data_IF_549222303217
#
_entry.id   IF_549222303217
#
_cell.length_a   1.000
_cell.length_b   1.000
_cell.length_c   1.000
_cell.angle_alpha   90.00
_cell.angle_beta   90.00
_cell.angle_gamma   90.00
#
_symmetry.space_group_name_H-M   'P 1'
#
loop_
_entity.id
_entity.type
_entity.pdbx_description
1 polymer ?
#
# COMPACT_ATOMS: atom_id res chain seq x y z
N UNK A 1 27.25 -15.97 13.63
CA UNK A 1 25.96 -16.33 13.23
C UNK A 1 24.58 -15.48 12.87
N UNK A 2 24.58 -14.42 12.12
CA UNK A 2 23.65 -13.49 12.24
C UNK A 2 22.57 -14.10 11.66
N UNK A 3 21.54 -14.01 12.41
CA UNK A 3 19.92 -14.48 11.95
C UNK A 3 19.57 -13.33 11.08
N UNK A 4 18.87 -14.34 10.08
CA UNK A 4 18.44 -13.22 8.42
C UNK A 4 16.60 -13.79 8.89
N UNK A 5 16.11 -12.41 8.17
CA UNK A 5 14.84 -13.03 8.60
C UNK A 5 13.83 -13.01 7.05
N UNK A 6 12.77 -13.41 7.19
CA UNK A 6 12.13 -13.02 5.45
C UNK A 6 10.85 -12.12 6.13
N UNK A 7 10.69 -11.36 5.31
CA UNK A 7 10.24 -9.85 5.34
C UNK A 7 9.03 -10.08 4.37
N UNK A 8 7.51 -9.35 5.14
CA UNK A 8 6.50 -9.40 3.92
C UNK A 8 5.98 -8.10 4.56
N UNK A 9 5.28 -7.66 3.80
CA UNK A 9 4.77 -6.66 3.69
C UNK A 9 3.27 -6.30 2.64
N UNK A 10 2.36 -6.30 3.70
CA UNK A 10 0.95 -5.82 2.56
C UNK A 10 0.91 -4.26 2.06
N UNK A 11 -0.05 -4.25 0.81
CA UNK A 11 -0.27 -2.96 0.56
C UNK A 11 0.70 -1.86 0.91
N UNK A 12 0.26 -0.73 2.09
CA UNK A 12 1.59 0.33 1.96
C UNK A 12 2.87 -0.27 3.06
N UNK A 13 1.92 -1.28 3.52
CA UNK A 13 3.69 -1.86 4.39
C UNK A 13 4.60 -2.65 3.61
N UNK A 14 4.16 -2.95 2.45
CA UNK A 14 4.67 -3.32 1.54
C UNK A 14 5.71 -2.14 0.62
N UNK A 15 5.34 -0.98 0.38
CA UNK A 15 5.98 0.22 -0.05
C UNK A 15 6.96 0.58 1.09
N UNK A 16 6.34 0.37 2.56
CA UNK A 16 7.53 0.68 3.41
C UNK A 16 8.43 -0.24 3.27
N UNK A 17 8.03 -1.51 3.29
CA UNK A 17 9.31 -2.14 3.18
C UNK A 17 10.21 -2.55 2.04
N UNK A 18 9.81 -2.04 0.73
CA UNK A 18 10.77 -1.74 -0.45
C UNK A 18 11.47 -0.51 -0.03
N UNK A 19 11.20 0.79 0.32
CA UNK A 19 12.17 1.71 0.93
C UNK A 19 13.07 1.38 2.41
N UNK A 20 12.66 0.62 3.14
CA UNK A 20 13.43 -0.42 4.09
C UNK A 20 14.61 -0.64 3.83
N UNK A 21 14.42 -2.00 2.67
CA UNK A 21 14.82 -2.82 2.06
C UNK A 21 16.13 -2.02 1.12
N UNK A 22 15.88 -0.98 0.52
CA UNK A 22 17.03 -0.16 -0.46
C UNK A 22 17.85 0.37 0.96
N UNK A 23 17.00 1.07 2.00
CA UNK A 23 18.04 1.86 3.02
C UNK A 23 18.88 0.65 3.40
N UNK A 24 18.40 -0.38 3.73
CA UNK A 24 19.47 -1.54 4.77
C UNK A 24 20.55 -2.11 3.65
N UNK A 25 20.39 -2.47 2.08
CA UNK A 25 21.38 -2.43 0.83
C UNK A 25 22.19 -1.44 0.68
N UNK A 26 21.77 0.18 1.02
CA UNK A 26 23.03 1.04 0.71
C UNK A 26 24.06 0.93 2.32
N UNK A 27 22.95 1.05 3.32
CA UNK A 27 23.84 0.45 4.69
C UNK A 27 24.89 -0.79 4.45
N UNK A 28 24.68 -1.62 3.99
CA UNK A 28 24.83 -3.20 3.43
C UNK A 28 24.90 -3.80 4.53
N UNK A 29 23.85 -3.64 5.19
CA UNK A 29 23.39 -4.60 6.58
C UNK A 29 22.54 -5.76 5.43
N UNK A 30 22.66 -7.15 5.85
CA UNK A 30 22.17 -8.14 4.95
C UNK A 30 21.60 -8.90 6.08
N UNK A 31 20.44 -8.19 7.01
CA UNK A 31 19.51 -8.89 7.78
C UNK A 31 18.31 -9.40 7.28
N UNK A 32 18.36 -9.24 5.92
CA UNK A 32 16.66 -9.71 5.43
C UNK A 32 17.26 -10.90 4.33
N UNK A 33 16.84 -12.09 4.27
CA UNK A 33 16.80 -13.70 3.10
C UNK A 33 16.11 -13.19 2.26
N UNK A 34 14.91 -12.74 2.39
CA UNK A 34 14.02 -12.91 1.23
C UNK A 34 12.42 -11.66 1.39
N UNK A 35 12.11 -11.41 0.42
CA UNK A 35 10.70 -10.03 0.47
C UNK A 35 9.60 -10.90 -0.22
N UNK A 36 8.44 -10.93 0.22
CA UNK A 36 6.76 -11.08 0.14
C UNK A 36 6.36 -9.51 0.11
N UNK A 37 5.97 -9.30 -1.27
CA UNK A 37 5.16 -8.19 -1.46
C UNK A 37 3.78 -8.49 -1.64
N UNK A 38 2.85 -8.25 -0.99
CA UNK A 38 1.40 -8.41 -1.31
C UNK A 38 0.60 -7.79 -1.62
N UNK A 39 -0.20 -7.65 -2.66
CA UNK A 39 -1.03 -6.58 -3.22
C UNK A 39 -0.66 -5.07 -3.22
N UNK A 40 1.43 -5.03 -3.25
CA UNK A 40 2.01 -3.45 -3.34
C UNK A 40 2.56 -3.26 -4.33
N UNK A 41 2.34 -1.63 -4.12
CA UNK A 41 3.19 -0.70 -5.54
C UNK A 41 4.40 0.20 -4.83
N UNK A 42 5.51 -0.52 -5.64
CA UNK A 42 6.44 0.15 -5.61
C UNK A 42 6.64 1.38 -6.82
N UNK A 43 6.13 1.17 -8.10
CA UNK A 43 5.80 2.05 -9.23
C UNK A 43 4.35 2.58 -9.36
N UNK A 44 4.41 3.72 -9.05
CA UNK A 44 2.74 4.28 -9.09
C UNK A 44 2.68 5.35 -10.36
N UNK A 45 2.77 4.38 -11.26
CA UNK A 45 2.46 5.25 -12.84
C UNK A 45 1.23 4.93 -13.18
N UNK A 46 0.81 4.01 -12.23
CA UNK A 46 -1.41 3.68 -12.92
C UNK A 46 -1.64 3.45 -11.49
N UNK A 47 -2.35 4.31 -10.70
CA UNK A 47 -2.49 4.08 -9.65
C UNK A 47 -4.77 3.72 -9.51
N UNK A 48 -4.54 3.28 -10.25
CA UNK A 48 -6.07 3.08 -10.45
C UNK A 48 -7.01 4.60 -9.88
N UNK A 49 -8.02 4.00 -9.03
CA UNK A 49 -9.10 4.96 -8.84
C UNK A 49 -8.59 5.95 -7.33
N UNK A 50 -7.85 5.15 -6.61
CA UNK A 50 -7.37 6.34 -6.13
C UNK A 50 -6.97 7.24 -6.43
N UNK A 51 -5.95 7.35 -7.39
CA UNK A 51 -5.24 8.31 -8.43
C UNK A 51 -6.59 9.84 -8.29
N UNK A 52 -7.69 9.23 -8.29
CA UNK A 52 -8.64 10.71 -8.80
C UNK A 52 -8.77 11.65 -7.71
N UNK A 53 -7.70 10.90 -5.92
CA UNK A 53 -8.40 11.69 -4.60
C UNK A 53 -7.09 12.26 -4.31
N UNK A 54 -5.69 12.46 -5.57
CA UNK A 54 -4.53 12.72 -5.41
C UNK A 54 -4.20 14.26 -6.41
N UNK A 55 -4.34 15.34 -6.27
CA UNK A 55 -3.95 16.45 -7.41
C UNK A 55 -2.60 17.13 -6.06
N UNK A 56 -2.44 18.06 -6.67
CA UNK A 56 -1.36 19.21 -6.21
C UNK A 56 -2.14 19.56 -5.31
N UNK A 57 -3.03 20.49 -5.37
CA UNK A 57 -3.56 21.53 -4.52
C UNK A 57 -4.29 20.53 -3.09
N UNK A 58 -5.19 19.48 -3.20
CA UNK A 58 -5.12 18.67 -2.22
C UNK A 58 -3.71 17.89 -1.34
N UNK A 59 -3.00 18.01 -1.87
CA UNK A 59 -1.14 17.42 -1.26
C UNK A 59 -0.97 18.59 -0.72
N UNK A 60 -1.11 19.69 -1.40
CA UNK A 60 -0.25 21.09 -0.59
C UNK A 60 -1.64 21.77 0.42
N UNK A 61 -2.29 21.48 0.79
CA UNK A 61 -3.66 21.52 1.47
C UNK A 61 -3.27 20.59 3.29
N UNK A 62 -2.98 19.38 3.01
CA UNK A 62 -2.50 18.83 3.73
C UNK A 62 -1.38 18.96 4.32
N UNK A 63 -0.13 19.39 3.54
CA UNK A 63 1.00 19.62 4.09
C UNK A 63 0.77 20.82 4.92
N UNK A 64 -0.04 21.46 4.53
CA UNK A 64 0.07 23.24 4.97
C UNK A 64 -0.79 22.84 6.64
N UNK A 65 -1.78 21.89 6.64
CA UNK A 65 -2.31 21.48 7.72
C UNK A 65 -1.89 20.42 9.04
N UNK A 66 -1.53 19.32 8.38
CA UNK A 66 -0.80 18.29 9.21
C UNK A 66 0.56 17.97 8.42
N UNK A 67 1.11 18.52 7.93
CA UNK A 67 2.63 17.99 7.27
C UNK A 67 3.73 18.43 8.20
N UNK A 68 3.48 19.56 9.49
CA UNK A 68 4.16 19.46 10.28
C UNK A 68 4.16 19.04 11.94
N UNK A 69 3.36 18.05 11.73
CA UNK A 69 3.18 17.70 12.90
C UNK A 69 1.18 17.13 13.12
N UNK A 70 0.79 16.70 12.71
CA UNK A 70 -0.52 16.67 12.78
C UNK A 70 -0.93 15.50 12.91
N UNK A 71 -1.98 14.65 12.71
CA UNK A 71 -2.49 13.48 11.88
C UNK A 71 -3.70 13.55 11.37
N UNK A 72 -3.75 12.20 10.35
CA UNK A 72 -4.93 12.14 9.48
C UNK A 72 -5.33 11.19 10.13
N UNK A 73 -6.98 11.68 10.63
CA UNK A 73 -7.68 10.32 11.35
C UNK A 73 -7.85 9.37 10.40
N UNK A 74 -7.94 7.86 11.20
CA UNK A 74 -8.09 7.21 10.23
C UNK A 74 -9.69 6.72 9.43
N UNK A 75 -10.75 7.92 9.99
CA UNK A 75 -11.56 7.96 9.47
C UNK A 75 -11.86 8.67 7.86
N UNK A 76 -11.42 9.45 7.85
CA UNK A 76 -10.41 10.29 6.37
C UNK A 76 -9.99 9.27 5.28
N UNK A 77 -9.88 8.21 5.88
CA UNK A 77 -9.33 7.20 4.88
C UNK A 77 -10.30 6.17 4.67
N UNK A 78 -11.02 5.45 5.98
CA UNK A 78 -11.99 5.11 5.39
C UNK A 78 -13.28 5.25 4.58
N UNK A 79 -13.34 6.75 4.98
CA UNK A 79 -14.26 7.55 3.43
C UNK A 79 -14.02 7.13 2.43
N UNK A 80 -12.57 7.64 2.09
CA UNK A 80 -12.05 7.81 0.69
C UNK A 80 -11.99 6.24 0.33
N UNK A 81 -12.25 5.15 0.85
CA UNK A 81 -12.14 4.03 0.60
C UNK A 81 -13.29 3.15 0.35
N UNK A 82 -14.16 3.80 1.40
CA UNK A 82 -15.96 3.16 1.17
C UNK A 82 -16.46 4.44 0.03
N UNK A 83 -15.93 5.69 -0.34
CA UNK A 83 -15.99 5.94 -2.06
C UNK A 83 -15.98 5.37 -3.70
N UNK A 84 -14.58 5.10 -2.83
CA UNK A 84 -14.04 3.99 -4.44
C UNK A 84 -14.99 2.74 -5.04
N UNK A 85 -15.81 2.35 -3.44
CA UNK A 85 -16.95 0.96 -3.61
C UNK A 85 -17.70 1.50 -3.50
N UNK A 86 -18.69 2.56 -3.48
CA UNK A 86 -20.12 3.47 -2.66
C UNK A 86 -21.14 2.13 -2.68
N UNK A 87 -21.22 1.45 -3.81
CA UNK A 87 -22.26 0.57 -4.20
C UNK A 87 -22.26 -0.51 -3.45
N UNK A 88 -21.00 -0.87 -3.19
CA UNK A 88 -20.98 -2.40 -1.99
C UNK A 88 -20.77 -1.89 -0.65
N UNK A 89 -20.10 -0.83 -0.38
CA UNK A 89 -19.79 -0.48 0.99
C UNK A 89 -21.01 0.79 1.14
N UNK A 90 -21.55 1.50 0.91
CA UNK A 90 -22.09 2.57 1.22
C UNK A 90 -23.60 2.12 1.11
N UNK A 91 -23.96 2.26 -0.48
CA UNK A 91 -25.30 2.58 -0.40
C UNK A 91 -26.23 1.09 0.26
N UNK A 92 -25.96 0.10 0.04
CA UNK A 92 -26.37 -1.26 0.38
C UNK A 92 -27.00 -0.88 1.63
N UNK A 93 -26.10 -0.39 2.70
CA UNK A 93 -26.42 -0.28 4.46
C UNK A 93 -27.54 0.96 4.29
N UNK A 94 -27.62 2.24 3.18
CA UNK A 94 -28.82 2.67 2.86
C UNK A 94 -29.93 2.48 3.12
N UNK A 95 -29.85 1.49 1.95
CA UNK A 95 -30.67 0.83 1.71
C UNK A 95 -31.13 -0.16 2.41
N UNK A 96 -30.47 -1.05 3.11
CA UNK A 96 -31.47 -2.41 3.91
C UNK A 96 -31.61 -1.64 5.38
N UNK A 97 -30.61 -0.89 5.69
CA UNK A 97 -30.23 -1.04 7.17
C UNK A 97 -30.96 0.79 7.72
N UNK A 98 -30.74 1.49 6.84
CA UNK A 98 -31.39 2.69 7.10
C UNK A 98 -33.37 2.99 6.95
N UNK A 99 -33.09 2.36 5.26
CA UNK A 99 -34.46 2.86 4.89
C UNK A 99 -35.77 1.64 5.13
N UNK A 100 -34.63 -0.13 5.16
CA UNK A 100 -36.18 -1.05 5.33
C UNK A 100 -35.64 -1.35 6.86
N UNK A 101 -34.64 -0.66 7.50
CA UNK A 101 -34.63 -1.20 9.12
C UNK A 101 -33.80 -2.80 9.64
N UNK A 102 -33.63 -3.17 8.30
CA UNK A 102 -33.11 -4.75 8.68
C UNK A 102 -31.81 -4.48 9.19
N UNK A 103 -30.96 -5.57 9.61
CA UNK A 103 -29.88 -5.43 10.81
C UNK A 103 -28.54 -6.08 9.84
N UNK A 104 -27.38 -5.24 10.16
CA UNK A 104 -26.58 -5.17 9.47
C UNK A 104 -25.78 -7.12 9.25
N UNK A 105 -25.69 -7.67 7.88
CA UNK A 105 -25.02 -8.76 8.54
C UNK A 105 -23.48 -8.32 9.15
N UNK A 106 -23.23 -9.55 9.94
CA UNK A 106 -22.24 -9.68 11.05
C UNK A 106 -21.32 -10.56 10.46
N UNK A 107 -20.09 -9.68 9.42
CA UNK A 107 -19.28 -10.20 9.14
C UNK A 107 -17.70 -9.72 10.03
N UNK A 108 -16.80 -10.48 10.27
CA UNK A 108 -15.91 -10.45 11.50
C UNK A 108 -14.51 -9.29 10.71
N UNK A 109 -14.24 -9.90 9.10
CA UNK A 109 -13.50 -8.63 7.93
C UNK A 109 -14.38 -7.76 8.21
N UNK A 110 -15.25 -7.16 8.33
CA UNK A 110 -16.00 -5.93 8.19
C UNK A 110 -15.80 -5.45 9.12
N UNK A 111 -16.05 -5.83 10.45
CA UNK A 111 -15.62 -5.60 11.86
C UNK A 111 -14.05 -5.09 11.84
N UNK A 112 -13.10 -6.04 11.74
CA UNK A 112 -11.70 -5.62 11.74
C UNK A 112 -11.32 -4.45 10.72
N UNK A 113 -12.16 -4.58 9.27
CA UNK A 113 -11.87 -3.50 8.68
C UNK A 113 -11.79 -2.00 9.02
N UNK A 114 -13.08 -1.82 9.78
CA UNK A 114 -13.75 -0.59 10.11
C UNK A 114 -12.94 -0.16 11.69
N UNK A 115 -11.94 -0.96 12.14
CA UNK A 115 -10.89 -0.51 13.47
C UNK A 115 -9.93 0.11 12.79
N UNK A 116 -10.07 1.37 12.37
CA UNK A 116 -9.33 2.65 11.51
C UNK A 116 -8.15 3.19 12.45
N UNK A 117 -6.83 3.06 11.94
CA UNK A 117 -5.45 3.30 11.93
C UNK A 117 -5.35 5.16 11.50
N UNK A 118 -4.85 6.28 12.98
CA UNK A 118 -4.85 7.18 12.29
C UNK A 118 -2.94 7.52 12.36
N UNK A 119 -2.54 8.09 10.94
CA UNK A 119 -1.23 8.25 10.12
C UNK A 119 -0.65 9.52 11.07
N UNK A 120 0.26 9.45 11.14
CA UNK A 120 1.70 11.04 11.41
C UNK A 120 0.83 11.15 9.79
N UNK A 121 0.70 12.85 10.40
CA UNK A 121 0.49 13.88 9.46
C UNK A 121 1.43 14.13 8.19
N UNK A 122 3.55 14.18 8.67
CA UNK A 122 4.12 14.72 8.12
C UNK A 122 4.83 13.25 7.46
N UNK A 123 4.26 12.16 7.50
CA UNK A 123 4.47 10.48 7.04
C UNK A 123 3.50 10.43 5.82
N UNK A 124 2.24 10.80 5.92
CA UNK A 124 1.11 10.43 5.18
C UNK A 124 1.30 11.71 3.85
N UNK A 125 1.87 13.29 3.87
CA UNK A 125 1.89 14.11 3.25
C UNK A 125 3.30 13.82 2.46
N UNK A 126 4.26 13.31 2.83
CA UNK A 126 5.32 12.45 2.23
C UNK A 126 5.19 11.18 1.28
N UNK A 127 4.38 10.75 2.15
CA UNK A 127 3.89 9.39 1.00
C UNK A 127 3.30 9.52 -0.05
N UNK A 128 1.99 10.70 0.00
CA UNK A 128 1.62 11.23 -1.00
C UNK A 128 2.22 11.80 -2.07
N UNK A 129 2.88 12.99 -1.83
CA UNK A 129 3.87 13.85 -2.43
C UNK A 129 4.47 12.68 -3.39
N UNK A 130 5.45 11.72 -2.78
CA UNK A 130 6.82 11.25 -3.35
C UNK A 130 6.20 10.10 -3.72
N UNK A 131 4.74 9.30 -3.79
CA UNK A 131 4.55 7.92 -4.34
C UNK A 131 3.02 8.55 -5.17
N UNK A 132 1.59 8.80 -5.33
CA UNK A 132 1.16 8.80 -5.87
C UNK A 132 0.91 10.17 -6.37
N UNK A 133 1.69 11.09 -6.08
CA UNK A 133 1.75 12.36 -6.86
C UNK A 133 2.85 12.83 -7.82
N UNK A 134 4.05 12.11 -7.54
CA UNK A 134 5.02 12.29 -8.20
C UNK A 134 5.85 11.14 -8.54
N UNK A 135 5.35 9.90 -8.11
CA UNK A 135 6.05 8.83 -8.47
C UNK A 135 7.62 8.49 -8.51
N UNK A 136 7.98 9.41 -7.10
CA UNK A 136 9.70 9.60 -7.13
C UNK A 136 10.04 8.41 -6.51
N UNK A 137 9.64 7.41 -5.87
CA UNK A 137 9.66 6.03 -5.06
C UNK A 137 10.83 5.26 -6.31
N UNK A 138 10.33 4.86 -7.54
CA UNK A 138 10.57 4.31 -8.60
C UNK A 138 12.19 4.73 -9.03
N UNK A 139 12.63 6.47 -8.95
CA UNK A 139 13.62 6.86 -9.69
C UNK A 139 14.99 6.81 -8.68
N UNK A 140 15.63 6.05 -9.16
CA UNK A 140 16.98 6.07 -8.21
C UNK A 140 17.45 7.01 -7.48
N UNK A 141 18.00 7.15 -6.42
CA UNK A 141 18.11 8.14 -5.43
C UNK A 141 17.24 9.41 -5.62
N UNK A 142 16.33 9.62 -5.98
CA UNK A 142 15.11 11.12 -6.12
C UNK A 142 14.76 10.89 -4.38
N UNK A 143 14.87 9.96 -3.76
CA UNK A 143 14.95 10.06 -2.58
C UNK A 143 15.69 9.88 -1.55
N UNK A 144 15.29 10.79 -0.25
CA UNK A 144 16.40 9.92 1.11
C UNK A 144 15.69 9.65 2.29
N UNK A 145 15.98 8.53 2.72
CA UNK A 145 15.35 8.24 3.89
C UNK A 145 16.08 8.06 4.81
N UNK A 146 15.90 7.96 5.88
CA UNK A 146 17.01 8.11 7.23
C UNK A 146 17.93 8.19 7.20
N UNK A 147 18.52 9.32 6.12
CA UNK A 147 19.98 9.82 5.86
C UNK A 147 20.50 9.09 4.72
N UNK A 148 20.13 8.69 3.94
CA UNK A 148 20.47 7.45 2.72
C UNK A 148 19.34 7.89 1.81
N UNK A 149 19.78 7.86 0.69
CA UNK A 149 19.61 8.00 -1.04
C UNK A 149 18.95 6.50 -1.08
N UNK A 150 17.61 6.42 -1.36
CA UNK A 150 16.74 5.51 -1.85
C UNK A 150 17.03 4.95 -3.40
N UNK A 151 17.54 3.88 -3.86
CA UNK A 151 17.30 3.23 -4.99
C UNK A 151 17.19 1.59 -4.85
N UNK A 152 15.98 1.46 -5.40
CA UNK A 152 15.36 0.12 -5.04
C UNK A 152 16.11 -0.71 -6.11
N UNK A 153 16.94 -0.65 -7.08
CA UNK A 153 17.08 -1.51 -7.79
C UNK A 153 19.00 -1.83 -6.86
N UNK A 154 19.36 -1.74 -5.98
CA UNK A 154 20.38 -1.87 -4.79
C UNK A 154 19.69 -2.89 -4.05
N UNK A 155 17.97 -3.33 -3.88
CA UNK A 155 17.66 -4.67 -3.52
C UNK A 155 17.61 -6.17 -4.62
N UNK A 156 18.78 -6.93 -4.21
CA UNK A 156 19.05 -7.72 -4.82
C UNK A 156 18.51 -9.34 -4.30
N UNK A 157 17.98 -9.52 -2.98
CA UNK A 157 17.82 -10.43 -2.81
C UNK A 157 16.30 -10.88 -2.90
N UNK A 158 16.15 -12.51 -2.94
CA UNK A 158 14.74 -13.32 -3.84
C UNK A 158 13.29 -12.08 -2.80
N UNK A 159 12.46 -12.02 -4.45
CA UNK A 159 11.31 -11.32 -4.18
C UNK A 159 9.94 -12.65 -4.60
N UNK A 160 9.12 -12.02 -3.69
CA UNK A 160 7.67 -13.13 -4.22
C UNK A 160 6.68 -11.78 -3.98
N UNK A 161 6.05 -11.53 -5.00
CA UNK A 161 5.01 -10.52 -5.57
C UNK A 161 3.85 -11.33 -5.54
N UNK A 162 2.63 -11.39 -5.00
CA UNK A 162 1.25 -11.51 -5.09
C UNK A 162 0.69 -10.18 -5.25
N UNK A 163 -0.05 -10.16 -6.67
CA UNK A 163 -1.31 -9.12 -6.99
C UNK A 163 -2.64 -9.66 -7.36
N UNK A 164 -3.67 -9.06 -7.28
CA UNK A 164 -4.95 -9.87 -7.57
C UNK A 164 -5.71 -9.18 -8.16
N UNK A 165 -6.31 -9.74 -9.77
CA UNK A 165 -6.70 -9.42 -11.14
C UNK A 165 -7.83 -7.98 -10.28
N UNK A 166 -8.63 -8.40 -9.67
CA UNK A 166 -9.95 -7.68 -9.49
C UNK A 166 -9.64 -6.31 -8.36
N UNK A 167 -8.38 -6.05 -8.11
CA UNK A 167 -7.77 -5.09 -7.09
C UNK A 167 -7.95 -4.00 -7.95
N UNK A 168 -8.85 -2.75 -6.80
CA UNK A 168 -9.12 -1.34 -7.35
C UNK A 168 -8.55 -0.75 -6.68
N UNK A 169 -7.39 -1.27 -5.50
CA UNK A 169 -6.96 -0.68 -4.62
C UNK A 169 -5.35 -0.34 -5.34
N UNK A 170 -4.64 -1.68 -5.59
CA UNK A 170 -3.06 -1.60 -6.42
C UNK A 170 -3.55 -2.60 -7.75
N UNK A 171 -3.70 -1.67 -8.49
CA UNK A 171 -3.84 -2.23 -10.03
C UNK A 171 -2.53 -3.61 -10.05
N UNK A 172 -2.97 -4.92 -10.45
CA UNK A 172 -1.95 -5.86 -11.16
C UNK A 172 -0.85 -5.29 -11.52
N UNK A 173 -0.89 -4.43 -12.27
CA UNK A 173 -0.06 -4.20 -13.47
C UNK A 173 1.49 -3.42 -12.68
N UNK A 174 0.62 -2.30 -12.19
CA UNK A 174 1.43 -1.50 -11.16
C UNK A 174 2.44 -2.46 -9.86
N UNK A 175 1.80 -3.60 -9.53
CA UNK A 175 2.36 -4.55 -8.44
C UNK A 175 3.50 -5.45 -9.56
N UNK A 176 2.96 -5.84 -10.80
CA UNK A 176 3.60 -6.23 -11.44
C UNK A 176 5.15 -5.41 -11.80
N UNK A 177 4.66 -3.95 -12.34
CA UNK A 177 6.10 -3.22 -12.20
C UNK A 177 7.11 -3.48 -11.47
N UNK A 178 6.60 -3.48 -10.47
CA UNK A 178 7.39 -3.63 -8.76
C UNK A 178 8.99 -4.56 -9.48
N UNK A 179 8.27 -5.69 -9.76
CA UNK A 179 9.55 -6.56 -10.24
C UNK A 179 10.84 -5.81 -11.08
N UNK A 180 10.22 -4.74 -11.69
CA UNK A 180 11.26 -4.25 -12.99
C UNK A 180 12.26 -3.28 -12.36
N UNK A 181 12.06 -2.81 -10.90
CA UNK A 181 12.81 -1.83 -10.37
C UNK A 181 13.26 -2.81 -8.95
N UNK A 182 13.38 -4.11 -8.38
CA UNK A 182 14.06 -4.32 -7.68
C UNK A 182 15.74 -5.20 -8.45
N UNK A 183 16.52 -4.99 -7.72
CA UNK A 183 17.62 -5.46 -8.93
C UNK A 183 18.59 -6.76 -8.64
N UNK A 184 17.15 -7.86 -7.61
CA UNK A 184 17.94 -9.44 -7.74
C UNK A 184 17.62 -10.06 -9.13
N UNK A 185 17.65 -10.94 -9.74
CA UNK A 185 17.33 -11.89 -10.32
C UNK A 185 16.16 -13.01 -9.68
N UNK A 186 15.82 -13.52 -8.67
CA UNK A 186 15.26 -14.34 -8.07
C UNK A 186 14.51 -13.93 -7.84
N UNK A 187 12.94 -13.96 -8.93
CA UNK A 187 11.73 -12.71 -8.98
C UNK A 187 10.68 -14.15 -8.75
N UNK A 188 9.93 -14.10 -8.40
CA UNK A 188 8.73 -14.58 -7.97
C UNK A 188 7.47 -13.73 -8.26
N UNK A 189 6.51 -13.90 -9.66
CA UNK A 189 5.05 -13.19 -9.72
C UNK A 189 3.97 -14.18 -9.71
N UNK A 190 3.05 -14.28 -9.28
CA UNK A 190 1.31 -15.20 -8.89
C UNK A 190 0.66 -13.70 -9.05
N UNK A 191 -0.39 -14.10 -9.91
CA UNK A 191 -1.44 -13.13 -10.24
C UNK A 191 -2.87 -13.80 -9.64
N UNK A 192 -3.38 -13.70 -8.80
CA UNK A 192 -4.52 -14.06 -7.55
C UNK A 192 -5.62 -13.56 -8.43
N UNK A 193 -6.74 -14.21 -8.18
CA UNK A 193 -8.64 -14.04 -8.60
C UNK A 193 -8.85 -13.08 -7.10
N UNK A 194 -9.74 -12.79 -7.23
CA UNK A 194 -10.39 -11.57 -6.38
C UNK A 194 -9.80 -9.88 -5.99
N UNK A 195 -10.45 -9.40 -4.94
CA UNK A 195 -10.11 -8.07 -4.35
C UNK A 195 -8.71 -8.27 -3.96
N UNK A 196 -8.54 -6.74 -3.11
CA UNK A 196 -7.67 -6.27 -2.32
C UNK A 196 -7.39 -7.07 -1.22
N UNK A 197 -8.28 -7.54 -0.61
CA UNK A 197 -8.01 -8.50 0.77
C UNK A 197 -8.60 -9.46 0.35
N UNK A 198 -9.70 -10.17 0.38
CA UNK A 198 -10.30 -11.51 0.15
C UNK A 198 -9.16 -12.30 -0.87
N UNK A 199 -8.77 -11.22 -2.19
CA UNK A 199 -7.67 -12.68 -3.32
C UNK A 199 -6.17 -12.72 -1.97
N UNK A 200 -6.00 -11.91 -1.12
CA UNK A 200 -5.21 -12.34 -0.57
C UNK A 200 -4.95 -13.00 1.09
N UNK A 201 -6.22 -12.65 1.63
CA UNK A 201 -6.51 -12.91 3.37
C UNK A 201 -7.79 -14.18 2.82
N UNK A 202 -7.74 -15.14 2.65
CA UNK A 202 -7.93 -15.81 3.32
C UNK A 202 -8.26 -17.67 3.39
N UNK A 203 -8.85 -18.55 4.54
CA UNK A 203 -8.56 -19.08 4.49
C UNK A 203 -8.12 -20.72 3.42
N UNK A 204 -7.35 -21.88 4.21
CA UNK A 204 -7.11 -22.05 3.09
C UNK A 204 -8.65 -23.23 2.86
N UNK A 205 -9.53 -23.51 3.62
CA UNK A 205 -10.34 -24.13 3.62
C UNK A 205 -11.08 -23.93 2.67
N UNK A 206 -11.00 -22.35 2.09
CA UNK A 206 -12.16 -22.13 0.63
C UNK A 206 -12.00 -22.11 -0.10
#
# INVERSE_FOLDING_TARGET
MLFRSNALGFCVGGTLLGAALAVLSTKKQDIVSSATFLTTMLDFSETGQIGLFVDEAMVSAREATIGKGGILPGSDLAFVFSSLRANDLVWPYVVNNYLLGETPAAFDILYWNADSTNLPGPMYCYYLRNTYLSNKLREPRALTNCGFPLDLGSVALPVFVLATREDHIVPWRSAYRTLGLLGGEDKTFVLGASGHIAGVVNPASK
#
